data_IF_529831774144
#
_entry.id   IF_529831774144
#
_cell.length_a   1.000
_cell.length_b   1.000
_cell.length_c   1.000
_cell.angle_alpha   90.00
_cell.angle_beta   90.00
_cell.angle_gamma   90.00
#
_symmetry.space_group_name_H-M   'P 1'
#
loop_
_entity.id
_entity.type
_entity.pdbx_description
1 polymer ?
#
# COMPACT_ATOMS: atom_id res chain seq x y z
N UNK A 1 28.92 -34.58 28.41
CA UNK A 1 28.46 -33.66 27.70
C UNK A 1 28.11 -32.39 27.44
N UNK A 2 28.09 -31.71 25.83
CA UNK A 2 27.73 -30.37 25.50
C UNK A 2 26.58 -29.95 26.01
N UNK A 3 26.55 -28.29 26.54
CA UNK A 3 25.73 -27.86 26.63
C UNK A 3 24.89 -27.69 25.60
N UNK A 4 23.49 -27.62 25.67
CA UNK A 4 22.80 -27.55 23.93
C UNK A 4 22.76 -25.78 23.60
N UNK A 5 23.02 -25.26 22.64
CA UNK A 5 23.27 -23.57 22.40
C UNK A 5 22.06 -23.51 22.56
N UNK A 6 21.37 -22.03 23.64
CA UNK A 6 19.73 -21.51 23.51
C UNK A 6 19.89 -20.86 22.11
N UNK A 7 18.51 -21.13 21.38
CA UNK A 7 17.85 -20.18 20.00
C UNK A 7 17.86 -19.25 20.24
N UNK A 8 18.22 -18.76 19.59
CA UNK A 8 18.25 -16.74 19.97
C UNK A 8 16.60 -16.13 19.49
N UNK A 9 16.13 -15.37 20.82
CA UNK A 9 14.57 -14.74 21.01
C UNK A 9 15.02 -13.31 19.96
N UNK A 10 15.62 -13.33 18.83
CA UNK A 10 15.64 -12.42 17.73
C UNK A 10 14.55 -12.17 16.73
N UNK A 11 13.83 -13.32 16.35
CA UNK A 11 12.94 -13.16 15.92
C UNK A 11 11.59 -12.88 16.39
N UNK A 12 11.10 -12.72 17.33
CA UNK A 12 9.97 -12.74 17.70
C UNK A 12 9.91 -11.00 18.29
N UNK A 13 10.93 -10.06 18.35
CA UNK A 13 11.16 -9.24 18.56
C UNK A 13 10.93 -8.20 17.50
N UNK A 14 11.42 -8.57 16.26
CA UNK A 14 11.33 -8.43 14.77
C UNK A 14 9.78 -8.25 14.37
N UNK A 15 9.00 -9.45 14.28
CA UNK A 15 7.57 -9.63 14.39
C UNK A 15 6.99 -8.77 15.07
N UNK A 16 7.30 -8.09 16.27
CA UNK A 16 5.99 -7.62 16.81
C UNK A 16 6.54 -5.94 16.51
N UNK A 17 7.91 -6.28 15.92
CA UNK A 17 7.84 -4.48 15.73
C UNK A 17 6.98 -4.41 14.20
N UNK A 18 7.09 -5.74 12.95
CA UNK A 18 6.49 -5.74 11.40
C UNK A 18 5.30 -5.32 12.05
N UNK A 19 4.11 -5.78 13.01
CA UNK A 19 2.86 -5.80 13.44
C UNK A 19 2.91 -4.45 13.71
N UNK A 20 3.50 -3.83 14.85
CA UNK A 20 3.14 -2.62 15.06
C UNK A 20 3.11 -1.60 14.16
N UNK A 21 4.33 -1.91 12.89
CA UNK A 21 4.76 -0.81 12.01
C UNK A 21 3.28 -1.03 11.08
N UNK A 22 2.86 -2.24 11.30
CA UNK A 22 1.59 -2.28 10.07
C UNK A 22 0.14 -1.50 10.41
N UNK A 23 0.12 -2.28 11.75
CA UNK A 23 -1.07 -1.12 12.59
C UNK A 23 -0.73 -0.16 12.68
N UNK A 24 0.43 0.42 12.54
CA UNK A 24 0.29 2.28 12.66
C UNK A 24 0.36 2.61 11.31
N UNK A 25 0.47 2.02 9.93
CA UNK A 25 0.22 2.36 8.74
C UNK A 25 -1.44 2.53 8.39
N UNK A 26 -1.77 3.57 7.50
CA UNK A 26 -3.22 3.45 6.79
C UNK A 26 -3.07 3.17 5.52
N UNK A 27 -3.53 2.06 5.03
CA UNK A 27 -3.91 2.17 3.20
C UNK A 27 -5.31 2.62 3.01
N UNK A 28 -5.07 3.52 1.93
CA UNK A 28 -6.12 4.29 1.05
C UNK A 28 -6.10 3.45 -0.35
N UNK A 29 -7.57 2.58 -0.40
CA UNK A 29 -7.55 1.99 -1.26
C UNK A 29 -8.70 3.13 -2.10
N UNK A 30 -7.63 2.91 -3.71
CA UNK A 30 -8.90 4.17 -4.33
C UNK A 30 -9.81 3.48 -5.08
N UNK A 31 -10.98 3.73 -5.35
CA UNK A 31 -12.11 3.49 -6.01
C UNK A 31 -12.09 2.27 -7.23
N UNK A 32 -10.87 2.76 -8.24
CA UNK A 32 -10.60 1.83 -9.22
C UNK A 32 -9.75 0.14 -8.55
N UNK A 33 -9.50 0.07 -7.59
CA UNK A 33 -9.07 -1.24 -6.54
C UNK A 33 -10.22 -1.51 -5.53
N UNK A 34 -10.87 -0.78 -4.87
CA UNK A 34 -11.84 -0.94 -3.49
C UNK A 34 -12.66 -2.11 -4.32
N UNK A 35 -12.44 -3.28 -2.96
CA UNK A 35 -14.03 -4.19 -3.69
C UNK A 35 -13.70 -4.58 -1.63
N UNK A 36 -15.20 -4.96 -1.57
CA UNK A 36 -15.50 -5.30 0.13
C UNK A 36 -14.36 -6.26 0.41
N UNK A 37 -14.31 -6.91 -0.07
CA UNK A 37 -13.61 -8.43 -0.34
C UNK A 37 -12.03 -8.00 0.55
N UNK A 38 -11.37 -7.15 -0.51
CA UNK A 38 -10.35 -6.70 0.20
C UNK A 38 -9.82 -5.94 0.69
N UNK A 39 -10.74 -5.08 1.50
CA UNK A 39 -10.88 -4.20 2.60
C UNK A 39 -11.30 -5.24 3.65
N UNK A 40 -11.56 -6.16 3.75
CA UNK A 40 -12.13 -7.23 4.83
C UNK A 40 -10.50 -7.47 4.84
N UNK A 41 -10.50 -8.51 3.90
CA UNK A 41 -9.46 -9.54 4.19
C UNK A 41 -7.69 -8.46 4.53
N UNK A 42 -7.54 -7.19 3.98
CA UNK A 42 -6.72 -6.52 4.79
C UNK A 42 -6.65 -6.09 6.39
N UNK A 43 -8.12 -5.91 6.67
CA UNK A 43 -8.36 -5.45 7.84
C UNK A 43 -8.23 -6.34 8.64
N UNK A 44 -8.57 -7.82 8.24
CA UNK A 44 -8.24 -9.48 9.38
C UNK A 44 -6.98 -8.97 9.51
N UNK A 45 -6.07 -9.04 8.10
CA UNK A 45 -4.60 -9.33 8.45
C UNK A 45 -4.21 -7.84 9.10
N UNK A 46 -4.69 -7.30 9.88
CA UNK A 46 -3.82 -6.40 10.49
C UNK A 46 -3.55 -5.53 10.38
N UNK A 47 -4.22 -4.47 9.40
CA UNK A 47 -3.90 -3.47 8.47
C UNK A 47 -5.13 -2.17 8.73
N UNK A 48 -4.67 -0.89 9.03
CA UNK A 48 -5.38 0.10 9.10
C UNK A 48 -5.61 0.61 7.20
N UNK A 49 -7.51 0.81 7.09
CA UNK A 49 -7.78 0.67 5.78
C UNK A 49 -9.06 1.76 5.38
N UNK A 50 -8.46 2.69 5.07
CA UNK A 50 -9.47 3.95 4.07
C UNK A 50 -9.67 3.38 3.12
N UNK A 51 -10.82 3.78 2.83
CA UNK A 51 -11.26 3.76 0.81
C UNK A 51 -12.20 5.24 0.29
N UNK A 52 -12.30 4.90 -1.11
CA UNK A 52 -12.69 6.32 -1.79
C UNK A 52 -14.10 5.56 -1.36
N UNK A 53 -15.20 6.88 -0.83
CA UNK A 53 -16.38 6.88 -0.22
C UNK A 53 -16.60 6.51 1.43
N UNK A 54 -15.29 6.49 2.02
CA UNK A 54 -15.23 6.31 3.58
C UNK A 54 -14.18 8.06 3.79
N UNK A 55 -13.37 8.10 3.43
CA UNK A 55 -12.55 8.93 3.75
C UNK A 55 -11.99 10.50 3.05
N UNK A 56 -13.24 9.98 1.82
CA UNK A 56 -12.97 10.98 0.49
C UNK A 56 -14.59 10.84 -0.14
N UNK A 57 -15.08 11.58 -0.67
CA UNK A 57 -16.40 11.21 -1.35
C UNK A 57 -15.70 10.51 -2.93
N UNK A 58 -16.70 9.74 -3.02
CA UNK A 58 -16.23 8.99 -4.52
C UNK A 58 -16.17 10.05 -5.63
N UNK A 59 -16.93 11.08 -5.58
CA UNK A 59 -16.59 12.33 -6.55
C UNK A 59 -15.52 13.61 -6.42
N UNK A 60 -14.83 13.12 -5.59
CA UNK A 60 -13.75 14.03 -4.95
C UNK A 60 -12.31 13.55 -6.19
N UNK A 61 -12.13 14.81 -7.05
CA UNK A 61 -10.92 14.65 -7.79
C UNK A 61 -9.23 13.97 -7.53
N UNK A 62 -8.85 13.84 -8.15
CA UNK A 62 -7.66 12.99 -7.94
C UNK A 62 -6.55 13.91 -7.36
N UNK A 63 -6.28 14.81 -7.67
CA UNK A 63 -5.30 15.51 -6.96
C UNK A 63 -5.24 15.92 -5.27
N UNK A 64 -7.14 15.63 -4.90
CA UNK A 64 -7.47 16.39 -3.27
C UNK A 64 -7.07 15.18 -3.17
N UNK A 65 -7.84 14.31 -3.13
CA UNK A 65 -7.53 12.79 -1.93
C UNK A 65 -6.05 12.38 -2.49
N UNK A 66 -5.33 12.60 -3.30
CA UNK A 66 -3.56 12.72 -3.06
C UNK A 66 -3.37 13.31 -2.17
N UNK A 67 -3.63 14.57 -2.02
CA UNK A 67 -2.96 15.62 -1.06
C UNK A 67 -3.28 15.37 0.34
N UNK A 68 -4.85 14.69 0.43
CA UNK A 68 -5.13 14.03 2.07
C UNK A 68 -4.37 13.03 2.26
N UNK A 69 -3.92 12.00 0.97
CA UNK A 69 -3.53 11.21 1.89
C UNK A 69 -1.90 11.16 1.96
N UNK A 70 -0.95 12.37 1.05
CA UNK A 70 0.24 12.50 1.59
C UNK A 70 0.62 13.26 2.36
N UNK A 71 -0.62 14.14 2.95
CA UNK A 71 -0.21 15.15 4.27
C UNK A 71 -0.78 14.12 5.38
N UNK A 72 -1.50 13.21 5.29
CA UNK A 72 -1.55 11.75 6.63
C UNK A 72 -0.92 10.87 6.66
N UNK A 73 0.34 10.91 5.41
CA UNK A 73 1.47 9.75 5.28
C UNK A 73 0.85 8.49 5.14
N UNK A 74 -0.48 8.27 4.26
CA UNK A 74 -1.47 7.45 3.85
C UNK A 74 -0.59 6.34 3.07
N UNK A 75 -0.51 5.24 2.68
CA UNK A 75 -0.36 4.23 1.73
C UNK A 75 -1.34 4.56 0.66
N UNK A 76 -0.77 4.51 -0.56
CA UNK A 76 -2.31 4.21 -1.57
C UNK A 76 -2.08 3.04 -2.47
N UNK A 77 -3.13 2.64 -2.28
CA UNK A 77 -3.40 1.58 -3.34
C UNK A 77 -4.55 1.62 -4.13
N UNK A 78 -4.03 1.79 -5.75
CA UNK A 78 -5.24 1.85 -6.64
C UNK A 78 -4.69 0.97 -8.07
N UNK A 79 -5.20 0.97 -8.89
CA UNK A 79 -5.55 0.06 -10.48
C UNK A 79 -5.62 0.69 -11.10
N UNK A 80 -5.60 1.79 -11.04
CA UNK A 80 -5.66 2.69 -12.29
C UNK A 80 -4.46 3.22 -13.44
N UNK A 81 -4.07 2.96 -14.15
CA UNK A 81 -2.89 2.69 -15.17
C UNK A 81 -2.76 4.13 -15.59
N UNK A 82 -3.64 5.02 -15.68
CA UNK A 82 -3.83 6.53 -15.72
C UNK A 82 -2.99 7.41 -14.90
N UNK A 83 -3.08 7.06 -14.38
CA UNK A 83 -2.15 7.86 -12.53
C UNK A 83 -0.52 7.78 -13.25
N UNK A 84 -0.24 7.80 -14.28
CA UNK A 84 1.04 7.34 -14.86
C UNK A 84 1.26 8.54 -15.82
N UNK A 85 -0.02 9.37 -16.06
CA UNK A 85 -0.31 10.10 -17.34
C UNK A 85 -0.54 11.55 -17.06
N UNK A 86 -1.45 11.48 -16.00
CA UNK A 86 -1.65 12.87 -15.59
C UNK A 86 -0.96 13.60 -14.84
N UNK A 87 -0.14 14.91 -15.29
CA UNK A 87 0.39 15.29 -15.58
C UNK A 87 0.11 16.36 -13.96
N UNK A 88 -1.39 16.42 -13.57
CA UNK A 88 -1.86 16.90 -12.16
C UNK A 88 -1.44 15.63 -11.10
N UNK A 89 -1.67 14.81 -11.26
CA UNK A 89 -1.67 13.51 -10.67
C UNK A 89 -0.20 13.20 -10.10
N UNK A 90 1.00 13.63 -11.27
CA UNK A 90 2.14 13.22 -10.73
C UNK A 90 2.50 14.61 -10.19
N UNK A 91 2.16 15.75 -10.26
CA UNK A 91 2.89 16.46 -9.64
C UNK A 91 1.98 16.63 -8.12
N UNK A 92 0.44 16.55 -7.58
CA UNK A 92 0.28 15.99 -6.57
C UNK A 92 1.12 14.90 -5.90
N UNK A 93 1.03 13.48 -6.50
CA UNK A 93 1.64 12.79 -5.74
C UNK A 93 3.44 13.03 -5.35
N UNK A 94 3.92 14.41 -6.23
CA UNK A 94 5.46 14.72 -6.05
C UNK A 94 5.38 15.86 -4.70
N UNK A 95 3.99 16.91 -5.13
CA UNK A 95 4.49 17.57 -3.51
C UNK A 95 3.80 17.25 -2.57
N UNK A 96 3.03 16.35 -2.49
CA UNK A 96 2.76 15.84 -1.03
C UNK A 96 3.51 14.25 -0.66
N UNK A 97 4.54 14.45 -0.98
CA UNK A 97 5.29 12.98 -1.09
C UNK A 97 4.44 11.81 -0.65
N UNK A 98 3.53 10.98 -1.83
CA UNK A 98 2.95 10.03 -1.53
C UNK A 98 3.75 8.93 -2.24
N UNK A 99 3.24 8.06 -0.90
CA UNK A 99 3.64 6.69 -1.19
C UNK A 99 2.31 5.84 -1.77
N UNK A 100 3.05 5.40 -2.95
CA UNK A 100 2.19 4.93 -4.10
C UNK A 100 2.55 3.29 -4.73
N UNK A 101 1.07 2.43 -4.91
CA UNK A 101 1.13 1.34 -5.14
C UNK A 101 0.18 1.05 -6.39
N UNK A 102 0.38 1.30 -7.50
CA UNK A 102 -0.23 0.87 -7.99
C UNK A 102 -0.24 -0.86 -9.07
N UNK A 103 -1.30 -1.22 -8.97
CA UNK A 103 -2.09 -2.93 -9.14
C UNK A 103 -2.14 -2.46 -10.91
N UNK A 104 -1.31 -3.78 -11.49
CA UNK A 104 -1.83 -3.95 -13.26
C UNK A 104 -1.98 -5.18 -13.35
N UNK A 105 -2.62 -5.66 -12.58
CA UNK A 105 -2.85 -7.38 -12.83
C UNK A 105 -3.53 -7.67 -14.10
N UNK A 106 -4.04 -6.99 -14.65
CA UNK A 106 -5.35 -6.71 -15.65
C UNK A 106 -7.09 -7.52 -15.02
N UNK A 107 -7.41 -8.61 -16.16
CA UNK A 107 -8.50 -9.13 -15.77
C UNK A 107 -8.62 -10.32 -14.64
N UNK A 108 -8.22 -9.50 -12.82
CA UNK A 108 -8.37 -10.84 -11.76
C UNK A 108 -9.43 -10.24 -10.71
N UNK A 109 -9.88 -11.28 -10.00
CA UNK A 109 -11.39 -11.05 -9.67
C UNK A 109 -10.83 -10.08 -8.10
N UNK A 110 -12.03 -10.11 -7.15
CA UNK A 110 -11.40 -9.27 -5.90
C UNK A 110 -10.83 -9.91 -4.95
N UNK A 111 -11.17 -11.64 -5.01
CA UNK A 111 -10.48 -12.21 -4.70
C UNK A 111 -9.06 -13.06 -4.76
N UNK A 112 -9.10 -13.00 -6.04
CA UNK A 112 -7.05 -13.01 -6.61
C UNK A 112 -6.60 -11.88 -6.08
N UNK A 113 -7.53 -10.75 -6.37
CA UNK A 113 -6.77 -9.38 -5.89
C UNK A 113 -6.33 -9.18 -4.44
N UNK A 114 -7.19 -9.65 -3.64
CA UNK A 114 -6.66 -9.91 -2.06
C UNK A 114 -5.90 -11.04 -1.88
N UNK A 115 -5.83 -11.76 -2.52
CA UNK A 115 -4.65 -12.94 -2.48
C UNK A 115 -3.33 -12.74 -2.84
N UNK A 116 -3.30 -11.39 -3.83
CA UNK A 116 -1.67 -10.95 -4.35
C UNK A 116 -1.63 -9.68 -3.43
N UNK A 117 -2.30 -8.88 -3.05
CA UNK A 117 -2.08 -8.06 -2.12
C UNK A 117 -1.80 -8.34 -0.72
N UNK A 118 -2.69 -8.74 -0.08
CA UNK A 118 -2.64 -8.93 1.46
C UNK A 118 -1.03 -9.90 1.77
N UNK A 119 -0.58 -10.57 1.41
CA UNK A 119 0.75 -10.93 1.74
C UNK A 119 2.28 -9.39 1.03
N UNK A 120 1.70 -8.65 0.41
CA UNK A 120 2.36 -7.71 0.55
C UNK A 120 2.35 -6.33 1.39
N UNK A 121 1.36 -6.49 2.25
CA UNK A 121 1.07 -5.05 2.92
C UNK A 121 1.90 -4.59 4.13
N UNK A 122 2.95 -5.56 4.32
CA UNK A 122 3.86 -5.75 4.97
C UNK A 122 5.48 -5.15 4.66
N UNK A 123 5.06 -5.94 3.33
CA UNK A 123 6.29 -5.31 2.36
C UNK A 123 6.27 -3.75 2.01
N UNK A 124 5.07 -3.26 1.87
CA UNK A 124 4.78 -2.40 1.74
C UNK A 124 4.95 -0.79 2.51
N UNK A 125 4.32 -1.43 3.49
CA UNK A 125 4.79 -0.78 4.76
C UNK A 125 6.04 -0.13 5.40
N UNK A 126 7.36 -1.13 5.09
CA UNK A 126 8.45 -1.21 4.89
C UNK A 126 9.32 -0.53 3.93
N UNK A 127 8.42 -0.29 2.63
CA UNK A 127 8.99 0.52 1.71
C UNK A 127 8.13 1.83 1.80
N UNK A 128 7.23 2.18 2.62
CA UNK A 128 6.62 3.40 2.41
C UNK A 128 7.65 4.35 3.71
N UNK A 129 8.44 3.33 4.80
CA UNK A 129 9.29 3.61 5.57
C UNK A 129 10.91 3.90 5.17
N UNK A 130 10.75 3.17 4.30
CA UNK A 130 12.50 3.40 3.52
C UNK A 130 12.63 3.52 2.15
N UNK A 131 11.45 3.79 1.55
CA UNK A 131 12.29 4.21 -0.11
C UNK A 131 11.92 5.96 0.16
N UNK A 132 12.46 6.95 -0.20
CA UNK A 132 12.40 8.26 -0.58
C UNK A 132 10.83 8.76 -1.09
N UNK A 133 9.93 9.12 0.10
CA UNK A 133 8.90 9.89 -1.14
C UNK A 133 9.19 10.99 -2.21
N UNK A 134 8.72 11.51 -2.78
CA UNK A 134 7.52 10.59 -3.37
C UNK A 134 7.89 9.38 -4.28
N UNK A 135 6.95 8.21 -4.61
CA UNK A 135 7.29 7.15 -5.31
C UNK A 135 6.41 6.75 -5.93
N UNK A 136 6.15 5.73 -7.06
CA UNK A 136 5.05 4.89 -7.72
C UNK A 136 5.82 3.66 -8.22
N UNK A 137 5.07 2.30 -7.15
CA UNK A 137 5.44 1.07 -7.70
C UNK A 137 4.41 0.47 -8.20
N UNK A 138 4.79 -0.56 -9.49
CA UNK A 138 3.84 -0.77 -10.47
C UNK A 138 3.92 -2.49 -10.21
N UNK A 139 2.56 -3.25 -9.83
CA UNK A 139 2.90 -4.69 -9.66
C UNK A 139 1.67 -5.22 -9.65
N UNK A 140 1.90 -6.58 -10.85
CA UNK A 140 0.94 -7.54 -11.13
C UNK A 140 1.15 -8.38 -10.48
N UNK A 141 0.33 -9.55 -11.05
CA UNK A 141 0.30 -10.99 -11.08
C UNK A 141 1.45 -11.85 -10.54
N UNK A 142 2.71 -11.31 -10.70
CA UNK A 142 4.15 -11.76 -10.11
C UNK A 142 4.33 -11.67 -8.58
N UNK A 143 3.14 -10.14 -8.03
CA UNK A 143 3.77 -9.52 -6.54
C UNK A 143 4.93 -9.38 -6.35
N UNK A 144 5.65 -8.84 -7.86
CA UNK A 144 6.61 -8.12 -7.86
C UNK A 144 6.72 -6.43 -8.02
N UNK A 145 6.80 -5.25 -6.66
CA UNK A 145 7.05 -4.13 -7.49
C UNK A 145 8.23 -3.92 -7.72
N UNK A 146 7.53 -2.85 -9.09
CA UNK A 146 8.55 -2.17 -9.88
C UNK A 146 8.80 -0.94 -9.70
N UNK A 147 9.74 -0.23 -9.75
CA UNK A 147 9.42 1.50 -9.47
C UNK A 147 8.76 2.26 -10.76
N UNK A 148 8.27 3.08 -11.07
CA UNK A 148 7.72 3.87 -12.11
C UNK A 148 8.26 5.59 -11.62
N UNK A 149 9.33 5.51 -12.60
CA UNK A 149 10.19 7.18 -12.51
C UNK A 149 8.93 8.21 -13.10
N UNK A 150 8.55 8.85 -11.85
CA UNK A 150 7.69 10.12 -11.68
C UNK A 150 8.72 10.92 -12.29
N UNK A 151 8.22 11.51 -14.36
CA UNK A 151 8.85 12.33 -15.04
C UNK A 151 7.89 13.81 -14.98
#
# INVERSE_FOLDING_TARGET
>A
MTPRRKRSKKRSAANSIAAERLKGATFYLDQSIYSKVLLERMREAGANVEHAGSAFASSTQDHVWLEGCGKQGWIVLNRDERIRYRRLEIEALRDHGVAAFCFTGGNVTADETADIIVPLIQKFVNMSISEPKPFLYTFGRSARPNPVKLR
#
